data_IF_020117297406
#
_entry.id   IF_020117297406
#
_cell.length_a   1.000
_cell.length_b   1.000
_cell.length_c   1.000
_cell.angle_alpha   90.00
_cell.angle_beta   90.00
_cell.angle_gamma   90.00
#
_symmetry.space_group_name_H-M   'P 1'
#
loop_
_entity.id
_entity.type
_entity.pdbx_description
1 polymer ?
#
# COMPACT_ATOMS: atom_id res chain seq x y z
N UNK A 1 -6.36 -25.40 -33.38
CA UNK A 1 -6.40 -25.37 -32.13
C UNK A 1 -4.92 -24.80 -31.76
N UNK A 2 -5.46 -23.76 -30.35
CA UNK A 2 -3.96 -22.62 -29.76
C UNK A 2 -4.92 -22.40 -28.67
N UNK A 3 -4.67 -22.10 -27.79
CA UNK A 3 -5.28 -21.74 -26.17
C UNK A 3 -4.63 -20.73 -25.79
N UNK A 4 -5.05 -19.64 -24.89
CA UNK A 4 -5.24 -19.21 -23.83
C UNK A 4 -4.33 -18.10 -23.03
N UNK A 5 -4.44 -17.22 -22.60
CA UNK A 5 -3.98 -16.11 -21.86
C UNK A 5 -4.76 -14.48 -22.12
N UNK A 6 -6.58 -14.93 -21.44
CA UNK A 6 -6.28 -14.46 -20.00
C UNK A 6 -5.96 -13.22 -19.69
N UNK A 7 -5.87 -12.19 -20.32
CA UNK A 7 -5.32 -11.19 -19.67
C UNK A 7 -6.61 -10.90 -18.53
N UNK A 8 -5.86 -11.03 -17.29
CA UNK A 8 -6.73 -10.80 -16.37
C UNK A 8 -6.61 -9.07 -15.98
N UNK A 9 -7.30 -8.60 -16.88
CA UNK A 9 -7.80 -7.18 -16.70
C UNK A 9 -8.39 -6.92 -15.61
N UNK A 10 -7.98 -6.67 -14.53
CA UNK A 10 -8.28 -6.26 -12.83
C UNK A 10 -8.48 -5.05 -12.92
N UNK A 11 -10.14 -4.69 -13.60
CA UNK A 11 -10.78 -3.34 -13.52
C UNK A 11 -10.57 -3.10 -11.91
N UNK A 12 -9.16 -2.83 -11.07
CA UNK A 12 -9.27 -1.86 -10.49
C UNK A 12 -9.95 -0.28 -10.77
N UNK A 13 -10.71 -0.08 -11.34
CA UNK A 13 -11.33 0.87 -10.74
C UNK A 13 -11.00 1.42 -9.35
N UNK A 14 -9.67 1.50 -8.85
CA UNK A 14 -9.49 1.91 -7.46
C UNK A 14 -9.87 3.11 -6.78
N UNK A 15 -10.61 3.57 -6.28
CA UNK A 15 -10.67 4.66 -5.90
C UNK A 15 -9.16 5.09 -5.34
N UNK A 16 -8.57 6.18 -6.12
CA UNK A 16 -7.51 6.58 -5.63
C UNK A 16 -6.97 7.14 -4.33
N UNK A 17 -6.68 6.17 -3.54
CA UNK A 17 -6.46 6.70 -2.05
C UNK A 17 -5.26 7.40 -1.99
N UNK A 18 -5.50 8.68 -2.12
CA UNK A 18 -4.28 9.98 -2.06
C UNK A 18 -3.61 9.25 -0.48
N UNK A 19 -2.55 8.81 -0.32
CA UNK A 19 -1.91 8.70 0.59
C UNK A 19 -1.12 9.44 1.23
N UNK A 20 -1.31 10.27 2.56
CA UNK A 20 -0.43 11.19 2.92
C UNK A 20 0.65 10.66 3.67
N UNK A 21 1.84 10.64 3.92
CA UNK A 21 2.96 9.89 4.45
C UNK A 21 3.64 11.31 5.07
N UNK A 22 3.95 11.12 6.49
CA UNK A 22 4.22 11.53 7.15
C UNK A 22 5.87 11.03 7.61
N UNK A 23 7.05 11.70 7.05
CA UNK A 23 8.40 10.93 7.11
C UNK A 23 9.30 11.79 8.46
N UNK A 24 9.49 11.17 8.94
CA UNK A 24 10.40 11.41 10.14
C UNK A 24 11.70 11.17 9.86
N UNK A 25 12.51 11.97 9.42
CA UNK A 25 14.19 11.93 8.67
C UNK A 25 14.49 12.74 10.21
N UNK A 26 14.99 11.91 11.00
CA UNK A 26 15.54 12.86 12.83
C UNK A 26 14.51 13.47 13.34
N UNK A 27 14.83 14.78 13.44
CA UNK A 27 14.27 15.67 14.07
C UNK A 27 12.84 16.89 12.63
N UNK A 28 13.58 16.63 11.71
CA UNK A 28 12.91 16.88 10.45
C UNK A 28 11.17 15.63 10.32
N UNK A 29 10.11 16.59 10.28
CA UNK A 29 8.87 16.06 9.82
C UNK A 29 8.82 16.32 8.15
N UNK A 30 8.49 15.84 7.33
CA UNK A 30 8.46 16.27 6.40
C UNK A 30 6.61 15.44 5.80
N UNK A 31 6.03 15.52 4.94
CA UNK A 31 4.32 14.97 5.03
C UNK A 31 4.93 15.65 3.10
N UNK A 32 4.33 13.79 2.47
CA UNK A 32 4.38 13.75 1.21
C UNK A 32 3.18 13.46 0.93
N UNK A 33 2.63 14.00 -0.28
CA UNK A 33 1.35 13.34 -0.54
C UNK A 33 1.95 12.38 -1.98
N UNK A 34 0.96 11.12 -1.46
CA UNK A 34 1.59 10.33 -2.83
C UNK A 34 -0.10 9.87 -3.95
N UNK A 35 -0.04 10.05 -4.61
CA UNK A 35 -1.41 9.85 -6.06
C UNK A 35 -1.58 8.60 -5.91
N UNK A 36 -0.65 7.14 -5.79
CA UNK A 36 -1.16 6.18 -5.82
C UNK A 36 -0.44 5.44 -4.77
N UNK A 37 -1.25 4.24 -4.38
CA UNK A 37 -0.56 3.01 -3.44
C UNK A 37 -1.01 1.72 -3.88
N UNK A 38 -0.04 0.79 -4.06
CA UNK A 38 0.04 -0.32 -4.33
C UNK A 38 0.24 -1.38 -3.48
N UNK A 39 -0.33 -2.49 -3.01
CA UNK A 39 -0.23 -3.01 -1.52
C UNK A 39 -0.09 -4.53 -2.36
N UNK A 40 1.29 -5.16 -1.66
CA UNK A 40 1.23 -6.69 -1.91
C UNK A 40 1.18 -7.62 -1.05
N UNK A 41 1.01 -8.71 -0.94
CA UNK A 41 0.89 -9.53 -0.11
C UNK A 41 1.35 -10.78 -0.46
N UNK A 42 2.10 -11.43 -1.59
CA UNK A 42 2.64 -12.30 -1.91
C UNK A 42 3.73 -13.07 -0.96
N UNK A 43 4.52 -12.25 -0.12
CA UNK A 43 5.22 -12.57 1.27
C UNK A 43 4.77 -12.86 1.84
N UNK A 44 4.82 -14.30 2.77
CA UNK A 44 3.62 -14.33 3.65
C UNK A 44 3.85 -14.46 5.12
N UNK A 45 5.31 -13.39 5.18
CA UNK A 45 5.97 -12.70 6.75
C UNK A 45 5.62 -11.20 6.44
N UNK A 46 5.48 -10.47 5.09
CA UNK A 46 5.70 -9.28 4.98
C UNK A 46 4.36 -8.84 3.69
N UNK A 47 3.60 -7.67 4.35
CA UNK A 47 3.00 -7.20 3.72
C UNK A 47 4.04 -5.69 3.10
N UNK A 48 3.77 -5.53 1.38
CA UNK A 48 4.56 -4.46 0.94
C UNK A 48 3.43 -3.33 0.38
N UNK A 49 3.88 -2.13 1.00
CA UNK A 49 2.93 -1.12 0.51
C UNK A 49 4.00 -0.25 -0.45
N UNK A 50 3.41 0.05 -1.37
CA UNK A 50 4.38 0.67 -2.74
C UNK A 50 3.51 1.69 -2.57
N UNK A 51 4.24 3.30 -2.78
CA UNK A 51 3.67 4.95 -2.67
C UNK A 51 4.25 5.09 -3.91
N UNK A 52 3.35 5.54 -4.69
CA UNK A 52 4.31 6.78 -6.17
C UNK A 52 3.60 7.97 -6.03
N UNK A 53 4.20 9.19 -6.20
CA UNK A 53 3.73 10.34 -6.37
C UNK A 53 3.94 11.12 -7.81
N UNK A 54 3.30 11.31 -8.05
CA UNK A 54 3.36 12.36 -9.67
C UNK A 54 4.75 12.63 -10.36
N UNK A 55 5.35 12.86 -9.34
CA UNK A 55 6.93 13.45 -9.82
C UNK A 55 7.50 12.05 -9.91
N UNK A 56 7.53 10.69 -9.97
CA UNK A 56 8.20 9.70 -10.07
C UNK A 56 8.81 9.50 -8.83
N UNK A 57 8.65 9.74 -7.24
CA UNK A 57 9.23 9.37 -6.76
C UNK A 57 8.40 8.12 -6.24
N UNK A 58 9.38 7.38 -5.48
CA UNK A 58 8.58 5.56 -5.20
C UNK A 58 9.18 5.78 -3.75
N UNK A 59 8.00 4.90 -2.59
CA UNK A 59 8.85 4.67 -1.90
C UNK A 59 8.54 3.19 -1.40
N UNK A 60 8.65 2.46 -1.10
CA UNK A 60 8.42 1.22 -0.86
C UNK A 60 8.66 0.64 1.08
N UNK A 61 7.74 0.02 1.59
CA UNK A 61 7.36 0.13 2.82
C UNK A 61 7.24 -1.80 2.86
N UNK A 62 8.12 -1.90 4.00
CA UNK A 62 7.89 -3.39 4.16
C UNK A 62 7.30 -3.07 5.31
N UNK A 63 6.45 -4.09 6.12
CA UNK A 63 5.30 -3.97 7.51
C UNK A 63 5.61 -5.64 7.66
N UNK A 64 5.83 -6.21 8.55
CA UNK A 64 5.53 -7.11 9.57
C UNK A 64 4.06 -7.53 9.28
N UNK A 65 3.70 -8.79 8.59
CA UNK A 65 2.42 -9.44 8.53
C UNK A 65 1.11 -9.13 9.51
N UNK A 66 2.64 -9.49 10.77
CA UNK A 66 1.76 -10.05 11.95
C UNK A 66 1.20 -8.37 12.84
N UNK A 67 1.84 -7.21 12.46
CA UNK A 67 2.06 -5.95 12.92
C UNK A 67 0.38 -5.36 12.19
N UNK A 68 0.42 -5.50 11.40
CA UNK A 68 -0.64 -4.97 9.94
C UNK A 68 -2.07 -5.97 10.48
N UNK A 69 -1.81 -6.94 10.92
CA UNK A 69 -2.98 -7.73 11.12
C UNK A 69 -3.69 -6.93 12.67
N UNK A 70 -2.61 -7.08 13.49
CA UNK A 70 -3.02 -6.21 15.07
C UNK A 70 -3.39 -5.10 14.99
N UNK A 71 -3.10 -3.93 14.06
CA UNK A 71 -3.48 -2.81 13.45
C UNK A 71 -4.60 -2.72 12.92
N UNK A 72 -5.26 -3.49 12.36
CA UNK A 72 -6.59 -3.57 11.51
C UNK A 72 -7.43 -4.40 12.50
N UNK A 73 -6.78 -5.51 13.16
CA UNK A 73 -8.07 -6.02 14.31
C UNK A 73 -8.51 -4.51 15.03
N UNK A 74 -7.63 -3.84 15.98
CA UNK A 74 -7.73 -2.69 17.17
C UNK A 74 -8.81 -1.73 16.15
N UNK A 75 -8.70 -1.66 14.95
CA UNK A 75 -9.41 -0.41 14.09
C UNK A 75 -10.80 -1.11 13.80
N UNK A 76 -11.03 -2.05 13.75
CA UNK A 76 -12.08 -3.15 13.39
C UNK A 76 -12.98 -3.26 15.00
N UNK A 77 -12.25 -3.50 16.05
CA UNK A 77 -12.86 -2.89 17.65
C UNK A 77 -13.55 -1.83 17.94
N UNK A 78 -12.66 -0.70 17.58
CA UNK A 78 -12.96 0.66 17.93
C UNK A 78 -13.51 1.51 16.78
N UNK A 79 -14.20 0.34 16.09
CA UNK A 79 -15.71 1.21 14.80
C UNK A 79 -16.70 0.33 15.08
N UNK A 80 -16.91 -0.24 15.97
CA UNK A 80 -18.09 -1.10 16.44
C UNK A 80 -18.76 -0.25 17.93
#
# INVERSE_FOLDING_TARGET
MSKKTKDDEANTTGAKVAATVMLSLGRSKATHEFEEVSVSTDDPAHVTVLLSSADGRKIAVMLPRAEVKRLLSWRMIMSL
#
